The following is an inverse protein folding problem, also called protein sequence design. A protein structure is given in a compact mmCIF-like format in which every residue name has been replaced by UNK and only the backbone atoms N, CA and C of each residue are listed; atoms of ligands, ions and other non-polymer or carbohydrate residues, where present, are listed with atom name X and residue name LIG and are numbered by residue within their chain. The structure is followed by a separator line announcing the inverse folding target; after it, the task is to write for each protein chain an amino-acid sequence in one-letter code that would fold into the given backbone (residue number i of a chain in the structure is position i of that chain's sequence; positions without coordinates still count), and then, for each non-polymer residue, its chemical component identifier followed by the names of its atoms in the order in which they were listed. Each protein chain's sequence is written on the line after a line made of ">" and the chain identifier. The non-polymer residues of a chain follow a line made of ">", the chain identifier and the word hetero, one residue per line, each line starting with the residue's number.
data_IF_036186860362
#
_entry.id   IF_036186860362
#
_cell.length_a   1.000
_cell.length_b   1.000
_cell.length_c   1.000
_cell.angle_alpha   90.00
_cell.angle_beta   90.00
_cell.angle_gamma   90.00
#
_symmetry.space_group_name_H-M   'P 1'
#
loop_
_entity.id
_entity.type
_entity.pdbx_description
1 polymer ?
#
# COMPACT_ATOMS: atom_id res chain seq x y z
N UNK A 1 -28.33 -15.84 -22.04
CA UNK A 1 -27.54 -14.84 -21.22
C UNK A 1 -28.91 -13.97 -21.44
N UNK A 2 -29.33 -13.21 -20.62
CA UNK A 2 -30.17 -12.38 -20.02
C UNK A 2 -29.69 -10.72 -20.25
N UNK A 3 -29.89 -10.09 -21.53
CA UNK A 3 -29.64 -8.44 -21.70
C UNK A 3 -29.16 -8.23 -20.31
N UNK A 4 -29.62 -8.16 -19.36
CA UNK A 4 -29.31 -7.46 -18.07
C UNK A 4 -27.92 -8.08 -17.45
N UNK A 5 -27.32 -9.30 -17.73
CA UNK A 5 -26.34 -10.26 -17.20
C UNK A 5 -25.29 -9.74 -18.53
N UNK A 6 -25.24 -9.15 -19.28
CA UNK A 6 -25.13 -8.86 -20.79
C UNK A 6 -24.30 -7.22 -20.13
N UNK A 7 -25.31 -6.29 -19.81
CA UNK A 7 -25.20 -5.04 -19.61
C UNK A 7 -24.44 -4.99 -18.11
N UNK A 8 -24.64 -5.73 -17.26
CA UNK A 8 -23.84 -5.88 -16.06
C UNK A 8 -22.58 -6.26 -16.30
N UNK A 9 -22.17 -7.06 -16.58
CA UNK A 9 -20.37 -7.65 -17.34
C UNK A 9 -19.76 -6.64 -18.08
N UNK A 10 -20.39 -6.14 -19.10
CA UNK A 10 -20.10 -4.94 -19.59
C UNK A 10 -19.57 -3.39 -18.87
N UNK A 11 -20.29 -3.42 -17.80
CA UNK A 11 -20.00 -2.44 -16.86
C UNK A 11 -19.31 -2.77 -15.78
N UNK A 12 -18.73 -4.13 -15.59
CA UNK A 12 -17.58 -4.35 -14.47
C UNK A 12 -16.57 -4.83 -15.22
N UNK A 13 -16.14 -5.05 -16.43
CA UNK A 13 -15.43 -4.64 -17.63
C UNK A 13 -14.69 -3.33 -17.53
N UNK A 14 -16.06 -2.63 -18.13
CA UNK A 14 -15.42 -0.77 -17.95
C UNK A 14 -14.87 -0.01 -16.64
N UNK A 15 -15.50 -0.51 -15.49
CA UNK A 15 -14.80 -0.57 -14.29
C UNK A 15 -13.18 -1.02 -14.02
N UNK A 16 -13.36 -2.41 -14.52
CA UNK A 16 -11.75 -2.68 -13.91
C UNK A 16 -10.73 -2.35 -15.30
N UNK A 17 -11.26 -1.89 -16.39
CA UNK A 17 -10.31 -1.44 -17.45
C UNK A 17 -9.95 0.40 -16.43
N UNK A 18 -11.22 0.73 -16.07
CA UNK A 18 -10.73 2.41 -15.42
C UNK A 18 -9.76 2.51 -14.48
N UNK A 19 -9.83 1.14 -13.49
CA UNK A 19 -9.14 0.84 -12.13
C UNK A 19 -8.00 0.70 -12.80
N UNK A 20 -7.46 -0.02 -13.52
CA UNK A 20 -6.23 -0.75 -14.03
C UNK A 20 -5.11 0.79 -14.93
N UNK A 21 -6.24 1.79 -15.51
CA UNK A 21 -5.61 2.67 -16.25
C UNK A 21 -5.30 3.39 -14.96
N UNK A 22 -6.01 3.95 -14.01
CA UNK A 22 -5.64 4.53 -12.71
C UNK A 22 -4.73 4.43 -11.73
N UNK A 23 -4.35 3.16 -11.97
CA UNK A 23 -3.16 2.19 -11.43
C UNK A 23 -1.81 2.60 -12.43
N UNK A 24 -2.12 2.31 -13.31
CA UNK A 24 -0.78 2.44 -14.47
C UNK A 24 -0.51 4.16 -14.19
N UNK A 25 -1.48 4.87 -14.31
CA UNK A 25 -1.20 6.67 -14.38
C UNK A 25 -0.35 6.99 -13.09
N UNK A 26 -0.71 6.13 -11.94
CA UNK A 26 0.00 6.46 -10.80
C UNK A 26 1.49 5.85 -10.42
N UNK A 27 1.53 4.80 -11.21
CA UNK A 27 2.64 3.74 -11.53
C UNK A 27 3.73 4.99 -12.11
N UNK A 28 3.48 5.22 -13.24
CA UNK A 28 4.27 5.72 -14.10
C UNK A 28 4.16 7.52 -13.66
N UNK A 29 3.35 8.03 -12.98
CA UNK A 29 3.69 9.48 -12.84
C UNK A 29 3.18 10.19 -14.03
N UNK A 30 2.05 9.69 -15.01
CA UNK A 30 1.89 10.20 -16.78
C UNK A 30 0.50 9.43 -16.31
N UNK A 31 -0.42 10.52 -17.44
CA UNK A 31 -1.71 9.88 -18.10
C UNK A 31 -1.25 9.12 -19.16
N UNK A 32 -2.14 8.14 -19.03
CA UNK A 32 -1.99 7.22 -20.18
C UNK A 32 -2.71 7.45 -21.75
N UNK A 33 -3.95 8.06 -21.55
CA UNK A 33 -4.79 9.00 -22.48
C UNK A 33 -4.68 10.34 -23.06
N UNK A 34 -4.50 10.94 -23.95
CA UNK A 34 -4.99 12.40 -24.04
C UNK A 34 -6.21 13.01 -23.87
N UNK A 35 -7.17 11.98 -23.84
CA UNK A 35 -8.53 12.39 -23.26
C UNK A 35 -9.03 11.65 -21.70
N UNK A 36 -10.16 12.75 -21.15
CA UNK A 36 -10.55 11.82 -20.06
C UNK A 36 -10.95 10.40 -19.77
N UNK A 37 -10.71 10.02 -18.88
CA UNK A 37 -10.84 8.80 -19.18
C UNK A 37 -12.63 8.08 -19.37
N UNK A 38 -13.03 8.72 -18.67
CA UNK A 38 -14.39 8.27 -19.28
C UNK A 38 -15.10 8.08 -20.50
N UNK A 39 -14.07 9.02 -21.20
CA UNK A 39 -14.35 9.56 -22.78
C UNK A 39 -13.58 8.04 -23.27
N UNK A 40 -12.68 7.86 -22.85
CA UNK A 40 -12.11 6.65 -23.00
C UNK A 40 -12.74 5.19 -22.40
N UNK A 41 -13.31 4.84 -22.33
CA UNK A 41 -14.22 4.38 -21.15
C UNK A 41 -15.06 3.96 -22.14
N UNK A 42 -16.40 5.14 -22.31
CA UNK A 42 -17.50 5.55 -23.32
C UNK A 42 -17.20 4.24 -24.69
N UNK A 43 -15.91 5.39 -25.05
CA UNK A 43 -16.06 4.82 -26.92
C UNK A 43 -15.02 3.09 -26.86
N UNK A 44 -14.65 2.69 -26.04
CA UNK A 44 -13.74 1.55 -25.64
C UNK A 44 -15.39 0.47 -25.80
N UNK A 45 -16.24 0.46 -24.57
CA UNK A 45 -17.34 -0.40 -24.52
C UNK A 45 -18.22 0.22 -25.17
N UNK A 46 -18.98 1.37 -26.13
CA UNK A 46 -19.81 1.59 -26.67
C UNK A 46 -20.96 1.92 -25.60
N UNK A 47 -20.49 2.31 -24.31
CA UNK A 47 -21.54 2.83 -23.30
C UNK A 47 -21.94 4.20 -23.36
N UNK A 48 -22.99 4.54 -22.74
CA UNK A 48 -23.50 5.78 -23.05
C UNK A 48 -22.90 6.61 -21.19
N UNK A 49 -22.85 7.73 -21.41
CA UNK A 49 -22.37 8.92 -20.90
C UNK A 49 -22.49 8.70 -18.89
N UNK A 50 -23.47 8.12 -18.91
CA UNK A 50 -24.03 7.83 -17.37
C UNK A 50 -23.15 6.70 -16.77
N UNK A 51 -23.26 5.75 -17.95
CA UNK A 51 -22.64 4.07 -17.17
C UNK A 51 -21.21 4.32 -17.74
N UNK A 52 -20.81 5.39 -18.11
CA UNK A 52 -19.00 5.25 -18.23
C UNK A 52 -18.98 5.98 -17.05
N UNK A 53 -19.17 7.55 -16.84
CA UNK A 53 -18.89 8.04 -16.02
C UNK A 53 -19.12 7.27 -14.60
N UNK A 54 -20.22 6.36 -14.21
CA UNK A 54 -20.33 5.78 -12.92
C UNK A 54 -19.22 4.44 -12.63
N UNK A 55 -19.20 3.99 -13.88
CA UNK A 55 -17.86 2.92 -13.69
C UNK A 55 -16.51 3.55 -13.11
N UNK A 56 -15.86 4.84 -13.71
CA UNK A 56 -15.00 5.65 -13.42
C UNK A 56 -14.95 6.25 -12.21
N UNK A 57 -16.32 6.67 -11.88
CA UNK A 57 -16.42 7.10 -10.14
C UNK A 57 -16.47 6.07 -9.84
N UNK A 58 -17.01 4.50 -9.46
CA UNK A 58 -16.17 3.62 -8.70
C UNK A 58 -14.58 3.31 -8.62
N UNK A 59 -14.18 3.21 -10.12
CA UNK A 59 -13.35 2.85 -9.83
C UNK A 59 -12.08 3.87 -9.04
N UNK A 60 -12.35 4.87 -9.29
CA UNK A 60 -11.53 5.95 -8.75
C UNK A 60 -12.21 6.09 -6.86
N UNK A 61 -13.07 5.34 -6.45
CA UNK A 61 -13.61 5.67 -4.75
C UNK A 61 -12.71 4.26 -4.81
N UNK A 62 -12.27 2.91 -5.18
CA UNK A 62 -12.00 2.42 -5.04
C UNK A 62 -10.27 2.05 -4.69
N UNK A 63 -10.00 2.85 -5.80
CA UNK A 63 -8.42 3.84 -6.33
C UNK A 63 -8.15 4.43 -4.98
N UNK A 64 -8.77 5.04 -4.68
CA UNK A 64 -8.21 6.20 -3.41
C UNK A 64 -8.72 5.43 -1.87
N UNK A 65 -9.43 4.60 -1.69
CA UNK A 65 -10.04 3.49 -0.87
C UNK A 65 -8.26 2.50 -0.45
N UNK A 66 -8.08 2.09 -1.69
CA UNK A 66 -6.54 1.70 -1.64
C UNK A 66 -5.66 2.31 -1.54
N UNK A 67 -5.32 3.57 -2.00
CA UNK A 67 -3.83 4.25 -1.72
C UNK A 67 -4.01 4.31 0.36
N UNK A 68 -5.46 5.09 0.51
CA UNK A 68 -5.32 5.17 1.63
C UNK A 68 -5.31 3.92 2.93
N UNK A 69 -6.08 2.99 2.24
CA UNK A 69 -5.01 1.91 2.84
C UNK A 69 -3.90 1.13 3.33
N UNK A 70 -3.25 1.27 2.22
CA UNK A 70 -1.63 1.12 1.66
C UNK A 70 -1.06 2.27 2.48
N UNK A 71 -1.22 3.49 2.73
CA UNK A 71 -0.59 4.72 3.72
C UNK A 71 -0.35 4.48 5.15
N UNK A 72 -1.87 3.90 5.28
CA UNK A 72 -1.77 3.26 6.77
C UNK A 72 -1.14 2.08 7.05
N UNK A 73 -1.39 0.94 6.18
CA UNK A 73 -0.31 0.03 6.50
C UNK A 73 0.91 0.71 6.59
N UNK A 74 1.40 1.00 5.48
CA UNK A 74 3.29 1.86 5.97
C UNK A 74 3.58 1.96 6.65
N UNK A 75 2.31 3.35 7.67
CA UNK A 75 2.68 4.15 8.98
C UNK A 75 2.57 2.89 10.07
N UNK A 76 1.97 1.69 9.85
CA UNK A 76 1.89 0.49 11.15
C UNK A 76 3.06 -0.07 10.82
N UNK A 77 3.63 -0.07 9.52
CA UNK A 77 5.17 -0.73 9.64
C UNK A 77 5.85 -0.28 10.00
N UNK A 78 5.83 1.07 9.52
CA UNK A 78 7.47 1.62 10.02
C UNK A 78 7.45 1.72 11.68
N UNK A 79 6.37 2.16 12.37
CA UNK A 79 6.20 2.12 13.59
C UNK A 79 6.60 1.16 14.39
N UNK A 80 6.24 -0.43 13.63
CA UNK A 80 6.38 -1.30 14.25
C UNK A 80 8.07 -1.69 14.26
N UNK A 81 8.85 -1.54 13.15
CA UNK A 81 10.32 -1.73 12.75
C UNK A 81 11.14 -0.91 13.53
N UNK A 82 10.38 0.77 14.14
CA UNK A 82 10.99 0.90 14.87
C UNK A 82 10.93 1.22 16.44
N UNK A 83 9.60 0.27 16.89
CA UNK A 83 9.72 -0.35 18.03
C UNK A 83 10.47 -1.16 18.00
N UNK A 84 10.54 -2.15 17.16
CA UNK A 84 11.55 -3.52 17.20
C UNK A 84 13.36 -2.90 17.01
N UNK A 85 13.41 -1.90 16.45
CA UNK A 85 14.62 -1.72 16.78
C UNK A 85 15.01 -0.81 18.30
N UNK A 86 14.58 -0.17 18.57
CA UNK A 86 15.11 0.25 20.18
C UNK A 86 14.71 -0.70 20.95
N UNK A 87 14.07 -1.52 20.87
CA UNK A 87 13.50 -3.04 22.09
C UNK A 87 15.49 -3.46 21.78
N UNK A 88 15.48 -3.78 20.48
CA UNK A 88 17.19 -4.43 19.94
C UNK A 88 18.36 -3.73 20.46
N UNK A 89 17.74 -2.54 20.24
CA UNK A 89 19.12 -2.12 20.83
C UNK A 89 18.95 -1.72 22.64
N UNK A 90 18.03 -1.69 23.45
CA UNK A 90 18.18 -1.69 24.61
C UNK A 90 18.77 -3.20 25.20
N UNK A 91 18.20 -4.25 24.41
CA UNK A 91 18.51 -5.43 25.04
C UNK A 91 20.34 -5.85 24.63
N UNK A 92 20.70 -5.05 23.36
CA UNK A 92 21.96 -4.96 23.38
C UNK A 92 22.84 -3.53 24.08
N UNK A 93 22.56 -3.00 24.74
CA UNK A 93 22.92 -2.33 25.45
C UNK A 93 22.91 -2.55 26.85
N UNK A 94 22.13 -3.34 27.29
CA UNK A 94 22.15 -4.42 28.94
C UNK A 94 22.72 -5.69 28.98
N UNK A 95 23.15 -6.33 27.60
CA UNK A 95 24.39 -7.71 27.43
C UNK A 95 25.48 -6.18 27.42
N UNK A 96 25.95 -5.40 26.58
CA UNK A 96 27.27 -4.81 27.26
C UNK A 96 27.50 -4.15 28.20
N UNK A 97 26.76 -3.75 29.37
CA UNK A 97 26.64 -3.74 30.36
C UNK A 97 26.79 -4.95 31.69
N UNK A 98 26.51 -6.11 31.56
CA UNK A 98 26.03 -7.63 31.96
C UNK A 98 27.98 -7.90 31.73
N UNK A 99 28.18 -7.78 30.54
CA UNK A 99 29.77 -8.38 30.19
C UNK A 99 30.54 -7.71 30.54
N UNK A 100 30.47 -6.42 30.69
CA UNK A 100 31.38 -5.32 31.32
C UNK A 100 31.23 -5.54 33.10
N UNK A 101 30.17 -5.57 33.79
CA UNK A 101 29.94 -6.31 34.95
C UNK A 101 31.00 -7.34 35.64
N UNK A 102 30.32 -8.53 34.29
CA UNK A 102 31.66 -10.07 34.84
C UNK A 102 32.85 -9.96 34.88
N UNK A 103 33.51 -8.71 33.42
CA UNK A 103 34.83 -8.75 33.40
C UNK A 103 35.55 -7.97 34.74
N UNK A 104 35.21 -6.97 35.32
CA UNK A 104 35.66 -5.90 36.64
C UNK A 104 35.18 -6.84 37.79
N UNK A 105 34.16 -7.70 37.72
CA UNK A 105 33.99 -8.92 39.11
C UNK A 105 35.09 -10.05 38.98
N UNK A 106 35.46 -10.09 37.92
CA UNK A 106 37.05 -11.44 37.36
C UNK A 106 38.16 -10.85 37.94
N UNK A 107 37.97 -9.43 37.56
CA UNK A 107 39.54 -8.54 37.92
C UNK A 107 39.93 -8.48 39.21
N UNK A 108 38.62 -8.26 40.33
CA UNK A 108 38.68 -8.16 41.46
C UNK A 108 39.03 -9.36 42.40
N UNK A 109 38.50 -10.79 41.69
CA UNK A 109 38.96 -11.69 42.26
C UNK A 109 40.66 -12.70 42.32
N UNK A 110 40.68 -12.06 40.96
CA UNK A 110 41.92 -12.23 40.18
C UNK A 110 43.22 -11.58 40.93
N UNK A 111 43.38 -10.04 41.78
CA UNK A 111 44.17 -9.69 42.36
C UNK A 111 43.76 -10.21 43.64
N UNK A 112 43.35 -10.86 44.51
CA UNK A 112 43.41 -11.31 45.93
C UNK A 112 44.09 -12.55 46.60
N UNK A 113 44.89 -12.81 45.42
CA UNK A 113 45.47 -14.21 45.75
C UNK A 113 47.01 -13.46 46.35
#
# INVERSE_FOLDING_TARGET
>A
MTETSYALELFHQAKRFAFQTLVREKRWGRKLHQESLHIVVKKKYGLNDYFANSAVREANALFFSLMELNKMHIQQTEEKTENRTNQTDEIRQNQRKLHQGKLTVSEKYKIRI
#
